data_IF_629204472438
#
_entry.id   IF_629204472438
#
_cell.length_a   1.000
_cell.length_b   1.000
_cell.length_c   1.000
_cell.angle_alpha   90.00
_cell.angle_beta   90.00
_cell.angle_gamma   90.00
#
_symmetry.space_group_name_H-M   'P 1'
#
loop_
_entity.id
_entity.type
_entity.pdbx_description
1 polymer ?
#
# COMPACT_ATOMS: atom_id res chain seq x y z
N UNK A 1 -0.27 24.44 -1.76
CA UNK A 1 0.45 22.84 -2.14
C UNK A 1 0.59 22.47 -3.27
N UNK A 2 1.53 21.93 -3.51
CA UNK A 2 1.51 21.63 -4.94
C UNK A 2 1.47 19.82 -5.12
N UNK A 3 1.02 19.55 -6.19
CA UNK A 3 0.96 17.64 -6.14
C UNK A 3 1.49 16.89 -5.29
N UNK A 4 2.79 17.24 -5.33
CA UNK A 4 4.03 16.51 -5.16
C UNK A 4 3.71 16.37 -3.22
N UNK A 5 3.34 17.52 -2.36
CA UNK A 5 3.38 17.88 -1.24
C UNK A 5 1.60 17.13 -0.98
N UNK A 6 0.72 16.32 -2.23
CA UNK A 6 -0.41 16.01 -1.58
C UNK A 6 -0.09 14.23 -1.18
N UNK A 7 0.83 14.12 -2.84
CA UNK A 7 1.37 12.66 -2.84
C UNK A 7 1.99 12.05 -1.36
N UNK A 8 2.97 13.00 -1.52
CA UNK A 8 3.92 12.76 -0.23
C UNK A 8 3.01 12.94 1.39
N UNK A 9 2.14 13.44 1.36
CA UNK A 9 1.66 13.16 3.01
C UNK A 9 0.01 12.38 2.65
N UNK A 10 0.11 11.84 1.33
CA UNK A 10 -1.36 10.74 1.11
C UNK A 10 -0.44 9.62 1.57
N UNK A 11 0.93 9.39 1.47
CA UNK A 11 1.91 8.42 1.02
C UNK A 11 2.29 8.08 2.37
N UNK A 12 2.26 9.13 3.71
CA UNK A 12 3.07 9.14 4.86
C UNK A 12 1.72 8.77 6.01
N UNK A 13 0.51 9.49 5.55
CA UNK A 13 -0.60 9.86 6.42
C UNK A 13 -1.73 7.81 6.45
N UNK A 14 -1.23 7.46 5.14
CA UNK A 14 -1.74 6.02 4.83
C UNK A 14 -0.20 5.16 4.96
N UNK A 15 -0.83 4.15 5.73
CA UNK A 15 -0.19 2.81 5.85
C UNK A 15 0.29 2.02 4.95
N UNK A 16 -1.14 1.72 3.87
CA UNK A 16 -0.92 1.51 3.10
C UNK A 16 -2.00 1.43 1.74
N UNK A 17 -1.20 2.60 0.54
CA UNK A 17 -2.04 3.58 0.14
C UNK A 17 -1.75 2.84 -1.41
N UNK A 18 -3.09 2.76 -2.17
CA UNK A 18 -3.13 2.63 -3.66
C UNK A 18 -3.48 3.24 -4.24
N UNK A 19 -2.98 3.80 -5.63
CA UNK A 19 -3.44 5.01 -6.81
C UNK A 19 -3.85 4.05 -7.84
N UNK A 20 -4.89 4.10 -7.99
CA UNK A 20 -5.81 3.21 -8.81
C UNK A 20 -6.65 3.57 -9.70
N UNK A 21 -7.07 3.07 -10.91
CA UNK A 21 -8.29 2.98 -11.61
C UNK A 21 -9.28 2.84 -11.14
N UNK A 22 -10.65 3.81 -10.67
CA UNK A 22 -11.42 3.15 -10.32
C UNK A 22 -11.53 3.53 -8.24
N UNK A 23 -12.06 3.18 -7.36
CA UNK A 23 -11.98 2.49 -6.28
C UNK A 23 -11.97 1.27 -6.06
N UNK A 24 -12.20 0.79 -4.65
CA UNK A 24 -11.44 -0.67 -3.97
C UNK A 24 -12.88 -1.37 -4.01
N UNK A 25 -14.24 -0.43 -3.87
CA UNK A 25 -15.88 -0.79 -3.90
C UNK A 25 -16.03 -1.06 -5.34
N UNK A 26 -15.46 -0.57 -6.70
CA UNK A 26 -15.75 -0.08 -7.76
C UNK A 26 -14.74 0.40 -8.45
N UNK A 27 -13.35 -1.12 -8.62
CA UNK A 27 -12.50 -1.17 -9.74
C UNK A 27 -12.83 -0.97 -10.98
N UNK A 28 -12.45 0.15 -11.93
CA UNK A 28 -12.35 0.48 -13.40
C UNK A 28 -11.45 -0.41 -14.29
N UNK A 29 -10.91 -0.97 -13.32
CA UNK A 29 -9.47 -2.01 -14.49
C UNK A 29 -9.00 -2.92 -13.93
N UNK A 30 -8.89 -4.53 -15.00
CA UNK A 30 -8.79 -5.65 -14.07
C UNK A 30 -7.48 -6.27 -13.29
N UNK A 31 -6.49 -4.85 -13.37
CA UNK A 31 -5.05 -4.97 -12.51
C UNK A 31 -5.51 -4.41 -11.22
N UNK A 32 -6.04 -2.99 -11.35
CA UNK A 32 -6.88 -2.77 -10.27
C UNK A 32 -7.44 -3.47 -9.08
N UNK A 33 -8.61 -4.27 -9.90
CA UNK A 33 -9.39 -5.19 -9.03
C UNK A 33 -8.24 -6.60 -8.71
N UNK A 34 -7.10 -7.21 -9.15
CA UNK A 34 -6.24 -7.67 -8.68
C UNK A 34 -5.46 -6.97 -7.60
N UNK A 35 -5.30 -6.08 -7.66
CA UNK A 35 -4.05 -5.62 -6.69
C UNK A 35 -4.99 -5.34 -5.11
N UNK A 36 -6.00 -5.10 -5.45
CA UNK A 36 -6.83 -4.94 -4.00
C UNK A 36 -7.59 -6.37 -3.56
N UNK A 37 -7.96 -7.38 -4.33
CA UNK A 37 -8.19 -8.78 -4.03
C UNK A 37 -6.97 -9.04 -3.46
N UNK A 38 -5.44 -8.88 -4.04
CA UNK A 38 -4.49 -9.77 -3.02
C UNK A 38 -4.47 -8.90 -1.88
N UNK A 39 -4.70 -7.92 -1.68
CA UNK A 39 -4.50 -6.68 -0.52
C UNK A 39 -5.05 -7.05 0.27
N UNK A 40 -6.43 -7.23 0.19
CA UNK A 40 -7.79 -7.43 1.15
C UNK A 40 -7.23 -9.11 1.83
N UNK A 41 -6.69 -9.91 1.00
CA UNK A 41 -6.01 -11.02 1.85
C UNK A 41 -5.55 -10.76 3.30
N UNK A 42 -4.60 -9.41 3.12
CA UNK A 42 -4.14 -9.74 4.44
C UNK A 42 -4.63 -8.53 5.61
N UNK A 43 -6.08 -8.30 5.28
CA UNK A 43 -6.89 -7.88 6.26
C UNK A 43 -6.42 -6.59 6.67
N UNK A 44 -5.03 -5.81 5.84
CA UNK A 44 -4.92 -4.43 6.31
C UNK A 44 -6.02 -3.22 5.85
N UNK A 45 -5.77 -2.28 6.50
CA UNK A 45 -6.70 -0.62 6.30
C UNK A 45 -5.97 -0.42 4.90
N UNK A 46 -6.39 -0.62 3.43
CA UNK A 46 -6.02 0.02 2.22
C UNK A 46 -7.05 1.62 2.49
N UNK A 47 -6.02 2.37 1.93
CA UNK A 47 -6.68 3.79 1.76
C UNK A 47 -6.39 3.54 -0.21
N UNK A 48 -7.17 3.79 -0.94
CA UNK A 48 -7.45 4.31 -2.34
C UNK A 48 -7.75 5.70 -2.46
N UNK A 49 -7.18 5.85 -3.95
CA UNK A 49 -6.81 7.02 -4.11
C UNK A 49 -7.03 6.87 -6.00
N UNK A 50 -8.31 7.00 -6.90
CA UNK A 50 -8.49 6.84 -8.00
C UNK A 50 -8.02 8.12 -8.91
N UNK A 51 -6.65 8.02 -10.18
CA UNK A 51 -6.08 8.31 -10.84
C UNK A 51 -7.05 9.05 -12.18
N UNK A 52 -8.51 8.41 -12.06
CA UNK A 52 -8.83 8.87 -13.20
C UNK A 52 -9.54 10.16 -13.91
N UNK A 53 -9.83 10.74 -12.22
CA UNK A 53 -10.90 12.04 -12.45
C UNK A 53 -9.78 12.95 -12.71
N UNK A 54 -8.33 13.07 -11.92
CA UNK A 54 -6.67 13.95 -11.82
C UNK A 54 -5.94 13.27 -12.96
N UNK A 55 -5.64 14.11 -13.76
CA UNK A 55 -4.93 14.10 -14.89
C UNK A 55 -3.36 14.47 -13.75
N UNK A 56 -2.99 15.48 -13.23
CA UNK A 56 -1.94 16.48 -12.61
C UNK A 56 -1.62 15.03 -11.58
N UNK A 57 -2.64 14.55 -10.38
CA UNK A 57 -2.30 13.51 -9.89
C UNK A 57 -1.49 13.07 -10.39
N UNK A 58 -2.08 11.95 -11.77
CA UNK A 58 -1.26 11.20 -12.22
C UNK A 58 -0.30 11.00 -12.89
N UNK A 59 0.28 12.38 -13.11
CA UNK A 59 1.60 12.59 -13.59
C UNK A 59 2.46 12.91 -12.86
N UNK A 60 2.07 13.29 -11.42
CA UNK A 60 2.80 13.57 -10.18
C UNK A 60 3.11 12.02 -9.99
N UNK A 61 2.24 11.11 -9.71
CA UNK A 61 2.29 10.14 -9.11
C UNK A 61 3.63 9.12 -9.87
N UNK A 62 3.49 9.02 -11.59
CA UNK A 62 4.96 8.78 -11.79
C UNK A 62 5.88 8.95 -11.74
N UNK A 63 6.15 10.44 -12.15
CA UNK A 63 7.27 11.39 -11.39
C UNK A 63 8.00 10.66 -10.33
N UNK A 64 7.07 10.28 -9.48
CA UNK A 64 7.40 10.41 -7.92
C UNK A 64 7.88 8.85 -7.92
N UNK A 65 7.54 7.69 -8.69
CA UNK A 65 7.66 6.06 -8.84
C UNK A 65 8.61 5.97 -9.71
N UNK A 66 9.03 6.95 -10.63
CA UNK A 66 9.61 6.52 -11.88
C UNK A 66 9.02 5.66 -12.28
N UNK A 67 7.70 5.18 -12.54
CA UNK A 67 6.60 3.92 -12.52
C UNK A 67 6.18 4.31 -13.67
N UNK A 68 5.83 4.24 -15.02
CA UNK A 68 4.83 4.07 -16.35
C UNK A 68 3.21 3.42 -15.92
N UNK A 69 2.87 2.94 -14.90
CA UNK A 69 1.81 2.01 -14.86
C UNK A 69 0.94 2.02 -13.82
N UNK A 70 -0.45 1.77 -13.76
CA UNK A 70 -0.95 1.70 -13.17
C UNK A 70 -1.89 0.47 -12.51
N UNK A 71 -1.85 -0.35 -11.47
CA UNK A 71 -2.09 0.22 -10.13
C UNK A 71 -0.68 0.65 -9.35
N UNK A 72 -0.11 1.58 -8.71
CA UNK A 72 0.63 1.71 -7.76
C UNK A 72 0.62 1.85 -6.54
N UNK A 73 1.60 0.57 -5.81
CA UNK A 73 1.23 0.42 -4.17
C UNK A 73 2.34 0.97 -3.62
N UNK A 74 1.57 1.54 -2.32
CA UNK A 74 2.53 2.20 -1.15
C UNK A 74 2.51 1.32 -0.06
N UNK A 75 3.78 0.84 0.57
CA UNK A 75 3.82 0.80 2.11
C UNK A 75 4.66 0.69 3.19
N UNK A 76 3.74 1.77 4.30
CA UNK A 76 4.88 2.44 5.16
C UNK A 76 5.41 3.47 4.55
N UNK A 77 4.98 3.87 3.18
CA UNK A 77 5.64 5.10 2.98
C UNK A 77 6.43 5.01 1.76
N UNK A 78 6.84 4.30 1.35
CA UNK A 78 7.45 3.18 0.07
C UNK A 78 6.97 2.34 -0.54
N UNK A 79 7.36 2.77 -2.09
CA UNK A 79 6.84 2.46 -3.35
C UNK A 79 7.27 1.30 -3.74
N UNK A 80 6.31 0.45 -3.69
CA UNK A 80 6.82 -1.48 -3.62
C UNK A 80 6.43 -1.47 -5.17
N UNK A 81 5.25 -1.28 -5.70
CA UNK A 81 5.34 -1.85 -7.48
C UNK A 81 3.51 -1.76 -7.67
N UNK A 82 3.58 -2.59 -8.70
CA UNK A 82 2.45 -2.67 -9.70
C UNK A 82 1.46 -3.97 -9.11
N UNK A 83 0.38 -4.08 -9.83
CA UNK A 83 -0.27 -5.05 -9.41
C UNK A 83 0.54 -6.68 -9.83
N UNK A 84 1.21 -6.57 -10.51
CA UNK A 84 2.33 -7.88 -11.17
C UNK A 84 3.36 -8.17 -9.59
N UNK A 85 3.82 -7.36 -9.38
CA UNK A 85 4.79 -7.73 -8.45
C UNK A 85 4.01 -7.69 -7.13
N UNK A 86 2.99 -7.39 -6.91
CA UNK A 86 2.07 -7.37 -5.53
C UNK A 86 1.93 -9.15 -5.47
N UNK A 87 1.32 -9.44 -6.64
CA UNK A 87 0.74 -10.45 -7.27
C UNK A 87 2.04 -11.80 -7.22
N UNK A 88 3.29 -11.29 -7.45
CA UNK A 88 4.09 -12.68 -7.54
C UNK A 88 5.02 -12.69 -6.17
N UNK A 89 4.94 -11.08 -5.33
CA UNK A 89 5.44 -11.51 -4.21
C UNK A 89 4.42 -12.08 -2.97
N UNK A 90 3.38 -12.15 -3.34
CA UNK A 90 2.04 -13.12 -2.79
C UNK A 90 2.17 -14.76 -2.79
N UNK A 91 2.73 -14.80 -4.38
CA UNK A 91 2.82 -16.34 -4.88
C UNK A 91 4.03 -16.82 -3.89
N UNK A 92 5.12 -15.79 -3.92
CA UNK A 92 6.15 -16.46 -3.52
C UNK A 92 6.50 -16.30 -2.23
N UNK A 93 5.23 -16.13 -1.40
CA UNK A 93 5.43 -15.62 -0.32
C UNK A 93 6.54 -14.36 0.44
N UNK A 94 6.62 -14.01 -0.17
CA UNK A 94 7.89 -12.87 -0.30
C UNK A 94 6.94 -11.63 0.59
N UNK A 95 5.66 -11.44 0.13
CA UNK A 95 5.00 -10.09 0.62
C UNK A 95 4.49 -10.15 1.90
N UNK A 96 5.81 -9.46 2.74
CA UNK A 96 5.74 -9.14 3.34
C UNK A 96 4.86 -7.61 4.14
N UNK A 97 3.71 -7.66 3.64
CA UNK A 97 3.08 -6.76 4.25
C UNK A 97 2.82 -7.00 5.94
N UNK A 98 3.14 -5.90 6.49
CA UNK A 98 2.90 -5.77 7.71
C UNK A 98 1.31 -6.22 8.58
N UNK A 99 1.35 -6.93 9.02
CA UNK A 99 -0.18 -7.27 9.45
C UNK A 99 -0.79 -6.39 10.08
N UNK A 100 -1.44 -5.38 10.05
CA UNK A 100 -1.52 -4.17 10.68
C UNK A 100 -2.87 -4.76 11.10
N UNK A 101 -2.84 -4.06 13.22
CA UNK A 101 -3.89 -4.09 13.57
C UNK A 101 -4.24 -3.15 14.18
N UNK A 102 -5.67 -2.59 14.46
CA UNK A 102 -6.08 -1.23 15.12
C UNK A 102 -6.10 -2.18 16.89
N UNK A 103 -5.28 -1.39 17.61
CA UNK A 103 -5.18 -1.07 19.03
C UNK A 103 -5.07 -0.09 20.14
N UNK A 104 -6.33 0.52 20.59
CA UNK A 104 -6.60 1.25 21.40
C UNK A 104 -6.51 3.03 20.28
N UNK A 105 -6.87 2.60 19.69
CA UNK A 105 -6.49 3.76 18.10
C UNK A 105 -5.55 4.57 17.42
N UNK A 106 -4.86 3.12 17.57
CA UNK A 106 -3.15 3.26 17.64
C UNK A 106 -3.13 2.10 16.10
N UNK A 107 -2.79 1.92 14.95
CA UNK A 107 -1.99 1.27 14.08
C UNK A 107 -0.85 0.34 14.15
N UNK A 108 -1.04 -0.98 14.81
CA UNK A 108 -0.05 -1.34 15.16
C UNK A 108 0.12 -2.52 14.16
N UNK A 109 2.00 -2.91 14.02
CA UNK A 109 2.02 -3.81 13.01
C UNK A 109 2.83 -5.56 13.81
N UNK A 110 1.88 -6.55 13.38
CA UNK A 110 2.13 -7.81 14.42
C UNK A 110 2.87 -8.14 13.66
N UNK A 111 3.93 -7.94 12.99
CA UNK A 111 5.13 -8.45 12.71
C UNK A 111 6.50 -7.77 13.89
N UNK A 112 5.80 -6.16 13.68
CA UNK A 112 7.41 -5.84 14.54
C UNK A 112 6.98 -6.14 16.18
N UNK A 113 5.66 -6.25 16.11
CA UNK A 113 5.24 -6.29 17.91
C UNK A 113 5.73 -8.20 18.17
N UNK A 114 5.93 -8.83 17.64
CA UNK A 114 6.42 -10.27 17.67
C UNK A 114 7.67 -10.10 17.13
N UNK A 115 8.77 -9.21 16.86
CA UNK A 115 9.90 -8.97 16.66
C UNK A 115 10.68 -8.83 18.47
N UNK A 116 9.57 -7.57 18.48
CA UNK A 116 10.15 -7.27 20.21
C UNK A 116 9.94 -8.36 20.77
N UNK A 117 9.31 -8.98 20.68
CA UNK A 117 8.78 -10.21 21.95
C UNK A 117 9.80 -11.39 21.78
N UNK A 118 10.17 -11.52 21.00
CA UNK A 118 11.19 -12.37 20.24
C UNK A 118 12.74 -12.25 21.12
N UNK A 119 12.97 -11.17 21.14
CA UNK A 119 14.59 -10.26 21.64
C UNK A 119 14.75 -10.17 22.72
N UNK A 120 13.46 -10.25 23.40
CA UNK A 120 13.35 -10.26 25.10
C UNK A 120 13.48 -11.55 25.60
N UNK A 121 13.22 -12.63 24.87
CA UNK A 121 13.47 -13.74 25.46
C UNK A 121 14.55 -14.83 25.15
N UNK A 122 15.43 -14.48 24.46
CA UNK A 122 17.27 -14.98 24.10
C UNK A 122 18.33 -14.30 24.92
N UNK A 123 17.46 -12.93 26.00
CA UNK A 123 18.44 -12.68 27.11
C UNK A 123 18.35 -13.33 28.55
N UNK A 124 17.43 -14.51 28.73
CA UNK A 124 17.21 -15.16 30.06
C UNK A 124 17.88 -16.43 30.28
#
# INVERSE_FOLDING_TARGET
MSFDDIVARDIKENPVLIYMKGFPESPMCGFSALAIKVLKLYDVPISARDILGDLKLKECVKAHTNWPTFPQIFIKGEFVGGSDIILDMHQASELIVPRFYYQKGQLKDVLGDIAQKHEQKESS
#
